data_IF_491905138956
#
_entry.id   IF_491905138956
#
_cell.length_a   1.000
_cell.length_b   1.000
_cell.length_c   1.000
_cell.angle_alpha   90.00
_cell.angle_beta   90.00
_cell.angle_gamma   90.00
#
_symmetry.space_group_name_H-M   'P 1'
#
loop_
_entity.id
_entity.type
_entity.pdbx_description
1 polymer ?
#
# COMPACT_ATOMS: atom_id res chain seq x y z
N UNK A 1 -15.85 1.08 15.89
CA UNK A 1 -15.92 -0.20 15.05
C UNK A 1 -14.76 0.33 13.94
N UNK A 2 -15.25 0.78 13.60
CA UNK A 2 -14.51 1.73 12.20
C UNK A 2 -13.62 1.80 12.51
N UNK A 3 -12.74 2.66 13.46
CA UNK A 3 -11.32 3.01 14.15
C UNK A 3 -10.50 1.95 14.30
N UNK A 4 -11.35 1.17 15.53
CA UNK A 4 -10.42 -0.66 15.39
C UNK A 4 -10.61 -1.06 14.39
N UNK A 5 -11.41 -1.67 13.25
CA UNK A 5 -11.16 -1.92 11.71
C UNK A 5 -10.12 -1.32 10.92
N UNK A 6 -10.22 -0.37 10.55
CA UNK A 6 -8.85 0.79 10.06
C UNK A 6 -7.36 0.27 11.19
N UNK A 7 -7.31 0.35 12.27
CA UNK A 7 -6.32 -0.34 13.07
C UNK A 7 -5.62 -1.46 12.77
N UNK A 8 -6.63 -2.24 12.90
CA UNK A 8 -6.61 -3.68 12.25
C UNK A 8 -6.25 -3.87 11.02
N UNK A 9 -6.28 -3.43 9.93
CA UNK A 9 -6.16 -2.99 8.33
C UNK A 9 -4.79 -2.42 8.33
N UNK A 10 -4.36 -1.28 8.76
CA UNK A 10 -3.02 -0.88 9.02
C UNK A 10 -1.94 -1.93 9.70
N UNK A 11 -2.27 -2.53 10.42
CA UNK A 11 -1.35 -3.54 11.21
C UNK A 11 -1.04 -4.67 10.13
N UNK A 12 -2.27 -4.97 9.46
CA UNK A 12 -2.10 -5.98 8.60
C UNK A 12 -1.07 -5.85 7.11
N UNK A 13 -1.71 -4.64 6.43
CA UNK A 13 -1.21 -3.97 5.83
C UNK A 13 0.14 -3.62 6.15
N UNK A 14 0.62 -3.09 7.44
CA UNK A 14 2.01 -2.59 7.49
C UNK A 14 3.33 -3.96 7.72
N UNK A 15 2.55 -4.98 8.52
CA UNK A 15 2.69 -6.42 8.59
C UNK A 15 3.47 -6.95 6.97
N UNK A 16 2.68 -7.11 5.85
CA UNK A 16 2.69 -7.33 4.71
C UNK A 16 4.06 -6.41 4.03
N UNK A 17 3.59 -5.58 3.88
CA UNK A 17 4.57 -4.49 3.20
C UNK A 17 6.35 -4.07 3.76
N UNK A 18 6.15 -5.00 5.47
CA UNK A 18 7.02 -4.83 6.01
C UNK A 18 8.19 -6.49 5.42
N UNK A 19 7.38 -7.68 5.47
CA UNK A 19 7.90 -9.01 5.11
C UNK A 19 8.01 -8.72 3.42
N UNK A 20 7.52 -7.93 2.39
CA UNK A 20 7.69 -7.89 1.02
C UNK A 20 9.03 -7.09 0.81
N UNK A 21 8.78 -5.89 1.58
CA UNK A 21 9.83 -5.14 1.59
C UNK A 21 11.71 -5.62 1.68
N UNK A 22 11.43 -6.57 3.35
CA UNK A 22 12.71 -7.23 3.58
C UNK A 22 12.83 -8.58 2.18
N UNK A 23 12.01 -8.92 1.44
CA UNK A 23 12.01 -10.17 0.91
C UNK A 23 12.97 -9.58 -0.67
N UNK A 24 12.54 -8.05 -1.20
CA UNK A 24 13.38 -7.31 -1.98
C UNK A 24 14.95 -7.72 -1.79
N UNK A 25 15.24 -7.59 -0.01
CA UNK A 25 16.53 -7.54 -0.13
C UNK A 25 17.22 -8.87 0.03
N UNK A 26 16.54 -10.07 0.24
CA UNK A 26 16.75 -11.13 0.35
C UNK A 26 17.06 -12.42 -0.85
N UNK A 27 15.68 -11.92 -1.77
CA UNK A 27 15.89 -12.75 -3.03
C UNK A 27 15.50 -11.76 -4.15
N UNK A 28 16.60 -10.48 -4.33
CA UNK A 28 15.99 -9.50 -5.25
C UNK A 28 15.95 -10.22 -6.64
N UNK A 29 16.36 -11.15 -7.07
CA UNK A 29 16.44 -12.09 -8.48
C UNK A 29 15.22 -12.11 -8.57
N UNK A 30 13.88 -13.00 -7.68
CA UNK A 30 12.81 -13.06 -8.17
C UNK A 30 11.96 -12.15 -8.59
N UNK A 31 12.25 -10.49 -8.63
CA UNK A 31 11.75 -9.68 -8.92
C UNK A 31 12.20 -8.60 -9.37
N UNK A 32 13.41 -8.96 -9.88
CA UNK A 32 14.04 -8.37 -11.42
C UNK A 32 13.36 -8.43 -12.81
N UNK A 33 12.70 -9.71 -12.88
CA UNK A 33 12.69 -10.16 -14.61
C UNK A 33 11.08 -8.74 -14.55
N UNK A 34 10.39 -8.59 -13.99
CA UNK A 34 9.08 -7.72 -14.06
C UNK A 34 9.44 -6.22 -13.73
N UNK A 35 11.10 -5.86 -13.43
CA UNK A 35 11.02 -4.29 -14.00
C UNK A 35 11.06 -4.03 -15.17
N UNK A 36 10.15 -2.86 -15.71
CA UNK A 36 10.16 -2.04 -16.69
C UNK A 36 11.36 -1.83 -17.53
N UNK A 37 11.80 -2.79 -18.60
CA UNK A 37 13.28 -2.46 -19.45
C UNK A 37 13.44 -1.08 -19.25
N UNK A 38 12.55 -0.14 -19.34
CA UNK A 38 12.38 1.16 -19.42
C UNK A 38 13.44 2.25 -18.59
N UNK A 39 13.65 0.92 -16.92
CA UNK A 39 13.66 1.83 -15.84
C UNK A 39 15.56 1.50 -15.75
N UNK A 40 15.66 0.66 -16.53
CA UNK A 40 17.45 -0.16 -16.74
C UNK A 40 17.26 -0.63 -15.17
N UNK A 41 18.67 -0.41 -14.70
CA UNK A 41 19.68 -1.34 -13.78
C UNK A 41 18.11 -2.01 -12.67
N UNK A 42 17.49 -3.07 -12.82
CA UNK A 42 16.58 -3.59 -12.56
C UNK A 42 16.55 -3.98 -10.98
N UNK A 43 18.17 -4.48 -10.25
CA UNK A 43 18.25 -4.77 -9.25
C UNK A 43 18.32 -3.16 -8.44
N UNK A 44 18.34 -2.05 -8.75
CA UNK A 44 18.50 -1.06 -8.07
C UNK A 44 17.03 -0.87 -7.85
N UNK A 45 16.09 -0.63 -8.50
CA UNK A 45 14.61 -0.35 -8.26
C UNK A 45 13.95 -1.24 -7.81
N UNK A 46 14.22 -2.58 -7.93
CA UNK A 46 14.29 -3.62 -6.74
C UNK A 46 14.42 -3.03 -4.75
N UNK A 47 15.65 -2.85 -4.88
CA UNK A 47 15.98 -2.68 -3.41
C UNK A 47 15.45 -1.04 -3.07
N UNK A 48 15.42 0.05 -4.16
CA UNK A 48 15.02 1.25 -3.57
C UNK A 48 13.58 0.96 -3.61
N UNK A 49 12.42 0.06 -4.10
CA UNK A 49 11.09 -0.21 -3.78
C UNK A 49 10.48 -1.04 -2.75
N UNK A 50 11.87 -1.93 -2.02
CA UNK A 50 12.17 -2.66 -0.71
C UNK A 50 11.89 -1.80 0.23
N UNK A 51 13.14 -0.87 0.30
CA UNK A 51 13.00 0.36 1.48
C UNK A 51 12.16 0.87 1.42
N UNK A 52 11.71 1.45 0.68
CA UNK A 52 10.32 2.41 0.53
C UNK A 52 8.81 1.30 0.81
N UNK A 53 9.24 0.42 0.63
CA UNK A 53 8.07 -0.92 1.29
C UNK A 53 8.10 -0.74 2.90
N UNK A 54 9.17 -0.89 2.92
CA UNK A 54 9.67 -1.60 4.80
C UNK A 54 9.21 0.12 5.46
N UNK A 55 9.26 1.41 4.88
CA UNK A 55 9.21 2.31 5.42
C UNK A 55 7.83 2.67 5.77
N UNK A 56 7.00 2.35 4.30
CA UNK A 56 5.49 2.27 4.29
C UNK A 56 5.14 1.85 5.55
N UNK A 57 5.48 0.20 5.33
CA UNK A 57 4.76 -0.57 6.30
C UNK A 57 5.37 -0.32 7.77
N UNK A 58 6.70 0.34 8.35
CA UNK A 58 6.47 0.69 9.91
C UNK A 58 5.92 2.21 9.41
N UNK A 59 5.17 3.25 9.11
CA UNK A 59 4.20 4.22 8.96
C UNK A 59 3.10 3.46 9.35
N UNK A 60 2.89 2.18 8.49
CA UNK A 60 1.20 1.89 8.61
C UNK A 60 0.64 1.42 10.15
N UNK A 61 2.06 0.83 10.67
CA UNK A 61 1.96 0.19 12.43
C UNK A 61 1.75 1.01 13.49
N UNK A 62 2.68 2.19 12.99
CA UNK A 62 2.69 3.02 14.32
C UNK A 62 1.37 4.10 14.21
N UNK A 63 0.01 4.23 15.22
CA UNK A 63 -0.74 5.12 15.35
C UNK A 63 -0.87 6.51 14.93
N UNK A 64 0.47 7.11 15.02
CA UNK A 64 1.12 8.07 14.40
C UNK A 64 1.02 8.55 13.09
N UNK A 65 1.53 7.52 12.60
CA UNK A 65 1.93 7.97 10.52
C UNK A 65 0.70 7.29 10.41
N UNK A 66 -0.20 6.33 10.55
CA UNK A 66 -0.95 5.36 9.86
C UNK A 66 -1.28 6.28 8.84
N UNK A 67 -1.93 7.53 9.22
CA UNK A 67 -2.49 8.35 8.01
C UNK A 67 -1.64 8.94 6.88
N UNK A 68 -1.05 9.13 7.14
CA UNK A 68 0.43 9.01 6.03
C UNK A 68 0.86 8.23 5.46
N UNK A 69 1.59 7.26 5.99
CA UNK A 69 0.99 5.90 5.88
C UNK A 69 0.30 5.07 4.39
N UNK A 70 -1.02 5.21 4.71
CA UNK A 70 -2.01 5.04 3.94
C UNK A 70 -2.28 5.42 2.54
N UNK A 71 -1.81 7.15 2.73
CA UNK A 71 -2.16 7.68 1.46
C UNK A 71 -0.53 7.28 0.32
N UNK A 72 0.72 7.19 1.58
CA UNK A 72 2.26 6.60 0.80
C UNK A 72 1.70 5.41 0.23
N UNK A 73 1.51 4.87 0.65
CA UNK A 73 0.97 3.01 0.35
C UNK A 73 0.38 2.92 -0.95
N UNK A 74 -1.27 3.87 -0.96
CA UNK A 74 -1.82 3.76 -1.68
C UNK A 74 -1.03 4.44 -3.56
N UNK A 75 -0.35 5.18 -2.95
CA UNK A 75 0.46 5.60 -4.14
C UNK A 75 1.64 4.64 -4.95
N UNK A 76 2.37 4.66 -3.66
CA UNK A 76 2.98 3.57 -3.66
C UNK A 76 2.70 2.00 -4.85
N UNK A 77 1.29 1.92 -4.48
CA UNK A 77 0.81 0.21 -4.66
C UNK A 77 0.42 1.21 -6.16
N UNK A 78 -0.06 2.21 -6.73
CA UNK A 78 -0.35 2.62 -8.10
C UNK A 78 0.81 2.40 -8.87
N UNK A 79 1.98 3.05 -8.48
CA UNK A 79 3.70 2.54 -9.00
C UNK A 79 3.74 1.71 -9.13
N UNK A 80 3.90 0.28 -8.29
CA UNK A 80 4.42 -0.49 -8.32
C UNK A 80 3.19 -1.91 -9.10
N UNK A 81 2.24 -1.02 -9.19
CA UNK A 81 1.34 -1.63 -10.12
C UNK A 81 1.93 -2.14 -11.72
N UNK A 82 2.86 -0.90 -11.99
CA UNK A 82 3.04 -0.87 -13.59
C UNK A 82 4.43 -2.17 -13.44
N UNK A 83 4.88 -2.42 -12.61
CA UNK A 83 5.65 -3.88 -12.72
C UNK A 83 4.71 -5.25 -13.20
N UNK A 84 3.42 -5.05 -12.71
CA UNK A 84 2.35 -6.23 -12.68
C UNK A 84 2.16 -5.82 -14.25
N UNK A 85 1.86 -4.58 -14.65
CA UNK A 85 1.78 -5.00 -16.17
C UNK A 85 2.60 -4.72 -16.95
N UNK A 86 3.66 -4.74 -17.04
CA UNK A 86 4.84 -5.25 -17.69
C UNK A 86 4.71 -6.42 -17.79
N UNK A 87 5.15 -7.29 -16.09
CA UNK A 87 4.81 -9.17 -16.57
C UNK A 87 3.89 -9.21 -17.27
N UNK A 88 2.52 -8.85 -17.47
CA UNK A 88 1.10 -9.59 -18.23
C UNK A 88 1.08 -8.63 -19.71
N UNK A 89 1.64 -7.92 -20.05
CA UNK A 89 1.55 -7.51 -21.39
C UNK A 89 2.95 -8.39 -21.95
N UNK A 90 3.94 -8.55 -21.55
CA UNK A 90 5.42 -9.14 -22.33
C UNK A 90 5.63 -11.01 -22.02
N UNK A 91 4.24 -11.27 -20.83
CA UNK A 91 4.01 -12.07 -20.67
C UNK A 91 5.51 -13.19 -19.51
N UNK A 92 5.78 -12.46 -18.65
CA UNK A 92 7.10 -11.97 -18.12
C UNK A 92 7.03 -13.77 -16.79
N UNK A 93 7.73 -14.75 -17.07
CA UNK A 93 7.58 -16.02 -16.18
C UNK A 93 8.28 -15.10 -14.83
N UNK A 94 7.47 -15.61 -13.86
CA UNK A 94 8.07 -16.07 -12.35
C UNK A 94 8.16 -17.11 -11.88
N UNK A 95 8.73 -17.73 -10.91
CA UNK A 95 9.31 -18.94 -10.79
C UNK A 95 9.15 -20.01 -11.55
N UNK A 96 9.22 -19.67 -13.16
CA UNK A 96 9.17 -21.07 -13.99
C UNK A 96 7.99 -20.79 -14.26
N UNK A 97 6.90 -20.18 -13.82
CA UNK A 97 5.66 -20.26 -15.04
C UNK A 97 5.06 -19.01 -15.26
N UNK A 98 4.97 -18.84 -16.93
CA UNK A 98 3.83 -17.77 -16.92
C UNK A 98 2.50 -18.02 -16.70
N UNK A 99 1.99 -17.17 -16.21
CA UNK A 99 0.37 -16.99 -15.67
C UNK A 99 -0.84 -16.73 -16.90
N UNK A 100 -1.46 -17.53 -16.59
CA UNK A 100 -2.53 -17.22 -17.85
C UNK A 100 -3.37 -15.98 -17.31
N UNK A 101 -3.83 -14.96 -18.49
CA UNK A 101 -4.19 -13.62 -18.50
C UNK A 101 -5.35 -13.68 -17.05
N UNK A 102 -5.95 -14.69 -16.88
CA UNK A 102 -7.05 -14.85 -15.78
C UNK A 102 -6.41 -14.15 -14.35
N UNK A 103 -5.05 -14.66 -14.26
CA UNK A 103 -4.36 -14.55 -12.64
C UNK A 103 -4.03 -13.03 -12.76
N UNK A 104 -3.69 -12.00 -13.92
CA UNK A 104 -3.22 -10.85 -13.79
C UNK A 104 -4.74 -10.14 -13.66
N UNK A 105 -5.82 -10.47 -14.05
CA UNK A 105 -6.89 -9.66 -13.60
C UNK A 105 -7.33 -9.78 -12.60
N UNK A 106 -7.24 -11.20 -11.86
CA UNK A 106 -7.48 -11.10 -10.29
C UNK A 106 -6.26 -10.08 -9.51
N UNK A 107 -5.28 -10.16 -9.81
CA UNK A 107 -4.10 -9.07 -8.82
C UNK A 107 -4.47 -7.65 -9.44
N UNK A 108 -5.01 -7.44 -10.58
CA UNK A 108 -5.59 -6.29 -10.79
C UNK A 108 -6.72 -5.90 -9.71
N UNK A 109 -7.30 -7.10 -9.79
CA UNK A 109 -8.69 -6.33 -8.67
C UNK A 109 -7.77 -6.84 -7.12
N UNK A 110 -7.33 -7.39 -6.70
CA UNK A 110 -6.49 -7.49 -5.25
C UNK A 110 -5.88 -5.96 -4.91
N UNK A 111 -4.97 -5.74 -6.48
CA UNK A 111 -4.07 -4.34 -6.09
C UNK A 111 -5.49 -3.00 -6.32
N UNK A 112 -6.48 -3.34 -6.39
CA UNK A 112 -7.46 -1.79 -6.59
C UNK A 112 -7.96 -2.05 -4.81
N UNK A 113 -7.81 -3.60 -4.26
CA UNK A 113 -9.02 -4.00 -3.37
C UNK A 113 -7.72 -2.84 -2.24
N UNK A 114 -6.75 -3.35 -2.05
CA UNK A 114 -5.23 -2.66 -1.42
C UNK A 114 -5.09 -1.29 -1.50
N UNK A 115 -5.26 -0.88 -2.95
CA UNK A 115 -5.40 0.68 -2.71
C UNK A 115 -6.58 1.34 -2.05
N UNK A 116 -7.62 0.68 -2.28
CA UNK A 116 -9.03 0.96 -1.57
C UNK A 116 -8.72 0.71 0.07
N UNK A 117 -8.26 0.00 0.94
CA UNK A 117 -7.92 -0.35 2.09
C UNK A 117 -6.90 0.73 2.67
N UNK A 118 -5.60 1.23 1.64
CA UNK A 118 -4.94 2.52 2.37
C UNK A 118 -5.69 3.44 2.28
N UNK A 119 -6.27 4.28 1.12
CA UNK A 119 -7.01 5.23 1.19
C UNK A 119 -7.95 4.99 1.96
N UNK A 120 -8.68 3.84 3.20
CA UNK A 120 -9.32 3.58 4.06
C UNK A 120 -8.59 4.44 5.77
N UNK A 121 -7.16 3.49 5.59
CA UNK A 121 -6.04 3.67 6.34
C UNK A 121 -5.92 5.51 6.32
N UNK A 122 -5.58 6.26 4.79
CA UNK A 122 -5.49 7.14 4.64
C UNK A 122 -6.21 8.33 5.05
N UNK A 123 -7.52 7.96 5.77
CA UNK A 123 -8.48 9.06 6.36
C UNK A 123 -8.97 9.71 5.38
N UNK A 124 -9.51 9.44 3.94
CA UNK A 124 -9.80 10.26 2.71
C UNK A 124 -11.41 10.17 2.43
N UNK A 125 -11.93 9.24 3.74
CA UNK A 125 -13.12 9.23 3.87
C UNK A 125 -13.55 9.97 5.12
N UNK A 126 -14.27 11.23 4.87
CA UNK A 126 -14.84 12.19 6.26
C UNK A 126 -15.08 11.24 7.34
N UNK A 127 -14.68 12.19 8.69
CA UNK A 127 -15.38 11.59 9.58
C UNK A 127 -16.91 12.42 9.74
N UNK A 128 -17.36 11.32 10.05
CA UNK A 128 -19.11 12.19 10.14
C UNK A 128 -19.05 12.87 11.44
N UNK A 129 -19.32 14.43 10.89
CA UNK A 129 -19.09 15.61 12.18
C UNK A 129 -20.67 15.11 13.21
N UNK A 130 -20.02 14.45 14.76
CA UNK A 130 -21.07 14.74 15.83
C UNK A 130 -21.44 15.89 16.13
N UNK A 131 -22.43 16.58 15.76
CA UNK A 131 -22.94 17.97 16.00
C UNK A 131 -23.20 18.29 17.24
N UNK A 132 -23.23 17.38 18.15
CA UNK A 132 -23.06 17.20 19.94
C UNK A 132 -22.49 17.58 20.57
N UNK A 133 -21.04 17.03 20.33
CA UNK A 133 -20.15 17.36 21.13
C UNK A 133 -18.93 18.47 20.86
N UNK A 134 -19.13 19.16 19.45
CA UNK A 134 -18.58 20.35 18.76
C UNK A 134 -18.38 21.30 19.51
N UNK A 135 -19.88 21.44 20.08
CA UNK A 135 -20.38 22.61 20.36
C UNK A 135 -19.76 23.53 21.10
N UNK A 136 -19.01 24.34 21.18
CA UNK A 136 -17.57 24.91 21.99
C UNK A 136 -18.51 25.48 23.20
N UNK A 137 -18.07 25.74 24.30
CA UNK A 137 -18.56 26.13 25.24
C UNK A 137 -18.99 28.17 25.28
N UNK A 138 -19.51 28.47 24.15
CA UNK A 138 -19.76 29.72 23.84
C UNK A 138 -20.67 30.40 24.92
N UNK A 139 -21.61 29.50 25.41
CA UNK A 139 -22.94 29.62 26.21
C UNK A 139 -22.20 29.86 27.75
N UNK A 140 -21.34 29.05 28.25
CA UNK A 140 -20.95 29.42 29.51
C UNK A 140 -20.33 30.60 30.18
N UNK A 141 -20.60 31.42 29.08
CA UNK A 141 -19.72 33.05 29.61
C UNK A 141 -21.00 33.69 29.55
N UNK A 142 -22.46 34.36 29.76
CA UNK A 142 -23.29 34.96 29.40
C UNK A 142 -24.05 34.64 30.64
N UNK A 143 -23.51 34.55 32.15
CA UNK A 143 -23.48 34.68 33.26
C UNK A 143 -23.40 36.13 34.05
#
# INVERSE_FOLDING_TARGET
MIEKLRFISSIILGFAFLKIGIDHFLDPQWFEPIVPEILGFPRFWVLASGAVEIVIGIMLIFPVTQKIGGKSCAILLIILYWANVNMWINDIPIGGQSFEGKWHLLRLFIQLLLIGIALFIGGIFPKRYDSEKDIPLIVSKID
#
